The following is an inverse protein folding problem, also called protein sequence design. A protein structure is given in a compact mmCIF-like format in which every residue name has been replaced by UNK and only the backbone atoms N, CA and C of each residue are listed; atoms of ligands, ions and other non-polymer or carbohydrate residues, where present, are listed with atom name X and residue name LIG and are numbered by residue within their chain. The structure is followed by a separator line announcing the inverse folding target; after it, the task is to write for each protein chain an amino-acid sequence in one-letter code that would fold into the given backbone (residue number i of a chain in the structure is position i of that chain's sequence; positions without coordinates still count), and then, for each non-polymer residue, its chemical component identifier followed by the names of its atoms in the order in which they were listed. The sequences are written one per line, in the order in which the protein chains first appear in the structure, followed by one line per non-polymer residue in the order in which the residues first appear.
data_IF_447392792762
#
_entry.id   IF_447392792762
#
_cell.length_a   1.000
_cell.length_b   1.000
_cell.length_c   1.000
_cell.angle_alpha   90.00
_cell.angle_beta   90.00
_cell.angle_gamma   90.00
#
_symmetry.space_group_name_H-M   'P 1'
#
loop_
_entity.id
_entity.type
_entity.pdbx_description
1 polymer ?
#
# COMPACT_ATOMS: atom_id res chain seq x y z
N UNK A 1 -7.91 -19.25 -7.12
CA UNK A 1 -8.21 -17.73 -7.32
C UNK A 1 -6.41 -17.39 -7.10
N UNK A 2 -6.72 -16.47 -8.79
CA UNK A 2 -5.47 -15.71 -8.71
C UNK A 2 -5.32 -14.50 -7.93
N UNK A 3 -4.21 -14.51 -7.01
CA UNK A 3 -3.56 -13.17 -6.36
C UNK A 3 -3.27 -12.38 -7.26
N UNK A 4 -3.81 -10.49 -6.54
CA UNK A 4 -3.90 -9.49 -7.52
C UNK A 4 -2.52 -8.86 -6.38
N UNK A 5 -1.65 -7.92 -7.19
CA UNK A 5 -0.98 -7.25 -6.67
C UNK A 5 -1.40 -5.43 -6.73
N UNK A 6 -0.68 -4.80 -5.56
CA UNK A 6 -1.03 -3.84 -5.20
C UNK A 6 -0.09 -2.41 -4.82
N UNK A 7 0.06 -1.62 -4.99
CA UNK A 7 0.95 -0.10 -4.22
C UNK A 7 0.09 0.02 -3.33
N UNK A 8 1.00 0.22 -2.09
CA UNK A 8 0.22 1.17 -0.88
C UNK A 8 1.19 2.02 -0.31
N UNK A 9 1.03 3.39 -0.46
CA UNK A 9 2.14 4.31 -0.05
C UNK A 9 1.66 5.20 1.32
N UNK A 10 2.55 4.78 2.19
CA UNK A 10 2.84 5.84 3.58
C UNK A 10 3.95 6.69 3.61
N UNK A 11 3.33 7.51 3.85
CA UNK A 11 4.85 8.51 4.42
C UNK A 11 5.80 7.90 5.45
N UNK A 12 6.85 7.85 5.31
CA UNK A 12 7.97 7.21 5.97
C UNK A 12 7.99 7.38 7.78
N UNK A 13 7.62 8.93 7.73
CA UNK A 13 8.10 9.64 9.00
C UNK A 13 6.80 9.58 9.69
N UNK A 14 5.50 8.95 9.03
CA UNK A 14 4.28 8.44 9.83
C UNK A 14 4.33 7.48 10.41
N UNK A 15 4.62 6.37 9.22
CA UNK A 15 4.82 4.72 9.16
C UNK A 15 5.66 4.59 7.85
N UNK A 16 6.57 3.37 8.52
CA UNK A 16 7.46 3.25 7.69
C UNK A 16 7.25 1.30 7.69
N UNK A 17 8.13 0.69 6.32
CA UNK A 17 8.59 -0.36 6.30
C UNK A 17 9.22 -0.96 7.69
N UNK A 18 9.73 -0.10 8.39
CA UNK A 18 10.47 -0.90 9.49
C UNK A 18 9.46 -0.86 10.79
N UNK A 19 8.66 0.23 10.59
CA UNK A 19 7.47 0.20 11.69
C UNK A 19 6.68 -0.97 11.18
N UNK A 20 6.78 -1.34 10.17
CA UNK A 20 5.96 -2.68 10.12
C UNK A 20 6.70 -3.83 10.37
N UNK A 21 7.87 -3.92 10.28
CA UNK A 21 8.86 -4.67 10.49
C UNK A 21 8.75 -5.09 12.13
N UNK A 22 8.55 -4.45 12.99
CA UNK A 22 8.50 -4.08 14.20
C UNK A 22 7.66 -4.62 14.79
N UNK A 23 6.12 -4.37 14.21
CA UNK A 23 5.30 -4.33 14.96
C UNK A 23 4.72 -6.24 15.44
N UNK A 24 3.98 -6.01 16.04
CA UNK A 24 3.09 -7.58 17.25
C UNK A 24 2.87 -8.30 15.94
N UNK A 25 3.87 -9.64 15.87
CA UNK A 25 3.15 -10.75 14.34
C UNK A 25 3.19 -10.05 13.03
N UNK A 26 3.86 -8.69 13.10
CA UNK A 26 4.40 -8.29 11.97
C UNK A 26 3.16 -7.72 10.81
N UNK A 27 1.87 -7.27 11.38
CA UNK A 27 0.63 -7.06 10.84
C UNK A 27 0.42 -5.76 11.14
N UNK A 28 0.26 -4.52 10.47
CA UNK A 28 -1.02 -3.59 10.86
C UNK A 28 -2.05 -3.57 9.80
N UNK A 29 -2.94 -2.73 10.19
CA UNK A 29 -4.29 -2.09 9.61
C UNK A 29 -3.54 -1.19 8.48
N UNK A 30 -4.10 -0.89 7.20
CA UNK A 30 -3.80 0.14 6.61
C UNK A 30 -5.17 1.18 6.90
N UNK A 31 -5.10 1.87 8.12
CA UNK A 31 -6.50 2.69 8.20
C UNK A 31 -6.05 4.38 7.77
N UNK A 32 -6.66 5.43 7.39
CA UNK A 32 -6.58 6.29 7.47
C UNK A 32 -6.62 6.72 6.00
N UNK A 33 -7.45 6.04 5.05
CA UNK A 33 -7.08 5.79 3.74
C UNK A 33 -8.63 7.05 3.69
N UNK A 34 -8.41 8.67 3.34
CA UNK A 34 -9.69 9.51 2.82
C UNK A 34 -9.88 9.74 1.35
N UNK A 35 -9.61 8.69 0.35
CA UNK A 35 -10.11 8.75 -0.72
C UNK A 35 -11.05 8.09 -1.28
N UNK A 36 -11.93 8.50 -2.33
CA UNK A 36 -13.12 7.10 -2.31
C UNK A 36 -12.85 6.15 -3.63
N UNK A 37 -11.61 6.65 -4.04
CA UNK A 37 -10.99 5.53 -5.79
C UNK A 37 -10.46 4.85 -4.54
N UNK A 38 -9.35 5.30 -3.99
CA UNK A 38 -8.87 4.18 -3.09
C UNK A 38 -9.33 3.60 -2.05
N UNK A 39 -10.39 3.86 -1.54
CA UNK A 39 -11.46 2.97 -0.44
C UNK A 39 -11.72 1.99 -1.12
N UNK A 40 -12.24 2.25 -2.60
CA UNK A 40 -13.09 0.79 -3.24
C UNK A 40 -11.99 0.24 -3.78
N UNK A 41 -10.88 0.29 -3.82
CA UNK A 41 -10.12 -1.01 -4.04
C UNK A 41 -9.80 -1.43 -2.79
N UNK A 42 -9.95 -0.57 -1.83
CA UNK A 42 -9.81 -1.40 -0.09
C UNK A 42 -11.17 -2.13 0.14
N UNK A 43 -12.23 -1.81 -0.25
CA UNK A 43 -13.42 -2.23 0.38
C UNK A 43 -14.10 -3.51 -0.82
N UNK A 44 -13.29 -3.33 -2.26
CA UNK A 44 -14.30 -3.94 -2.79
C UNK A 44 -13.58 -4.53 -3.92
N UNK A 45 -12.12 -4.62 -3.92
CA UNK A 45 -10.91 -5.73 -5.21
C UNK A 45 -10.07 -6.26 -4.17
N UNK A 46 -9.06 -5.28 -3.35
CA UNK A 46 -8.30 -6.00 -2.46
C UNK A 46 -8.98 -7.44 -1.42
N UNK A 47 -8.11 -8.67 -1.85
CA UNK A 47 -8.56 -9.68 -1.70
C UNK A 47 -7.16 -10.68 -0.28
N UNK A 48 -7.26 -11.25 0.58
CA UNK A 48 -6.63 -12.40 1.71
C UNK A 48 -5.68 -12.59 0.56
N UNK A 49 -4.22 -12.83 0.65
CA UNK A 49 -3.57 -13.32 -0.51
C UNK A 49 -2.71 -12.35 -1.37
N UNK A 50 -3.48 -11.41 -1.66
CA UNK A 50 -2.42 -10.38 -2.52
C UNK A 50 -1.27 -9.36 -1.98
N UNK A 51 -0.55 -9.26 -2.60
CA UNK A 51 0.61 -8.88 -2.73
C UNK A 51 0.88 -7.63 -2.73
N UNK A 52 1.42 -6.63 -1.78
CA UNK A 52 1.63 -5.43 -1.89
C UNK A 52 2.93 -5.28 -1.83
N UNK A 53 3.13 -3.88 -2.73
CA UNK A 53 4.43 -3.19 -3.14
C UNK A 53 4.22 -2.30 -1.40
N UNK A 54 5.13 -1.89 -0.76
CA UNK A 54 5.02 -1.02 0.21
C UNK A 54 5.93 0.43 -0.22
N UNK A 55 5.19 1.51 -0.39
CA UNK A 55 6.01 2.45 -0.96
C UNK A 55 5.84 3.50 0.05
N UNK A 56 6.96 4.25 0.14
CA UNK A 56 7.29 5.50 0.77
C UNK A 56 7.21 6.65 0.28
N UNK A 57 6.39 7.34 0.72
CA UNK A 57 6.20 8.71 -0.44
C UNK A 57 6.86 9.77 0.47
N UNK A 58 6.37 11.26 -0.32
CA UNK A 58 7.14 12.56 0.04
C UNK A 58 8.63 12.59 0.00
N UNK A 59 9.14 11.39 1.43
CA UNK A 59 10.81 11.83 1.43
C UNK A 59 11.23 10.85 0.53
N UNK A 60 12.42 10.98 -0.57
CA UNK A 60 12.76 9.97 -0.84
C UNK A 60 11.74 8.97 -1.72
N UNK A 61 10.68 9.06 -2.40
CA UNK A 61 9.77 8.48 -2.85
C UNK A 61 10.55 7.41 -3.12
N UNK A 62 10.31 5.88 -2.91
CA UNK A 62 10.72 4.90 -3.13
C UNK A 62 10.14 3.38 -2.76
N UNK A 63 9.95 2.54 -3.81
CA UNK A 63 9.34 0.97 -3.05
C UNK A 63 10.72 0.55 -2.49
N UNK A 64 9.65 0.11 -0.95
CA UNK A 64 11.09 -0.33 -0.34
C UNK A 64 10.84 -1.29 0.52
N UNK A 65 9.62 -2.02 0.28
CA UNK A 65 9.68 -3.49 0.55
C UNK A 65 8.33 -3.66 0.11
N UNK A 66 7.70 -5.87 0.44
CA UNK A 66 6.31 -5.98 -0.11
C UNK A 66 5.97 -6.35 1.46
N UNK A 67 4.69 -6.56 1.69
CA UNK A 67 3.86 -6.98 2.44
C UNK A 67 2.90 -7.95 1.77
N UNK A 68 1.69 -8.71 2.19
CA UNK A 68 0.74 -9.52 2.16
C UNK A 68 -0.39 -8.85 2.79
N UNK A 69 -1.41 -9.22 2.03
CA UNK A 69 -2.65 -8.87 2.50
C UNK A 69 -2.92 -10.07 3.66
N UNK A 70 -3.32 -10.02 5.08
CA UNK A 70 -4.23 -10.66 5.42
C UNK A 70 -5.41 -10.55 6.08
N UNK A 71 -5.92 -9.60 5.96
CA UNK A 71 -7.33 -9.44 6.95
C UNK A 71 -8.32 -8.26 5.35
N UNK A 72 -9.17 -9.08 4.99
CA UNK A 72 -9.46 -8.24 3.51
C UNK A 72 -10.91 -7.12 3.94
N UNK A 73 -10.48 -6.40 3.06
CA UNK A 73 -11.79 -4.84 3.61
C UNK A 73 -12.67 -4.59 4.50
N UNK A 74 -12.49 -4.07 5.48
CA UNK A 74 -13.79 -3.92 6.78
C UNK A 74 -13.69 -2.55 7.10
N UNK A 75 -14.92 -2.20 7.76
CA UNK A 75 -14.43 -0.14 7.91
C UNK A 75 -13.79 0.08 8.77
N UNK A 76 -12.90 1.15 8.57
CA UNK A 76 -12.16 1.74 9.14
C UNK A 76 -12.29 2.66 10.20
N UNK A 77 -12.02 1.61 11.52
CA UNK A 77 -12.53 2.15 13.04
C UNK A 77 -12.04 3.71 13.53
N UNK A 78 -11.41 4.08 12.87
CA UNK A 78 -10.45 5.62 13.08
C UNK A 78 -11.05 6.56 12.40
N UNK A 79 -12.10 6.58 11.66
CA UNK A 79 -13.13 7.44 11.46
C UNK A 79 -14.03 7.47 12.29
N UNK A 80 -13.89 6.98 13.22
CA UNK A 80 -15.07 6.95 14.45
C UNK A 80 -14.33 7.28 15.65
N UNK A 81 -13.22 7.49 15.45
CA UNK A 81 -12.52 8.39 16.97
C UNK A 81 -12.32 10.16 16.98
N UNK A 82 -13.19 9.88 17.15
CA UNK A 82 -13.21 11.54 17.24
C UNK A 82 -11.72 12.19 17.50
N UNK A 83 -10.83 11.60 18.15
CA UNK A 83 -9.78 12.16 18.86
C UNK A 83 -8.48 11.85 17.68
N UNK A 84 -8.75 10.97 16.78
CA UNK A 84 -8.38 10.26 15.80
C UNK A 84 -7.76 11.39 14.57
N UNK A 85 -7.06 11.52 13.93
CA UNK A 85 -6.31 12.17 13.16
C UNK A 85 -7.26 12.28 11.35
N UNK A 86 -7.72 10.59 11.94
CA UNK A 86 -8.60 10.48 10.17
C UNK A 86 -10.06 10.55 10.67
N UNK A 87 -10.45 11.14 11.79
CA UNK A 87 -11.82 11.11 11.85
C UNK A 87 -12.84 12.24 11.09
N UNK A 88 -13.40 11.23 10.85
CA UNK A 88 -14.83 11.55 10.00
C UNK A 88 -16.54 11.47 10.70
N UNK A 89 -16.58 12.69 11.11
CA UNK A 89 -17.93 12.22 11.62
C UNK A 89 -19.13 11.81 10.41
N UNK A 90 -18.95 11.86 9.38
CA UNK A 90 -20.30 11.44 8.27
C UNK A 90 -19.90 9.97 8.20
N UNK A 91 -19.12 9.21 8.58
CA UNK A 91 -18.64 7.71 9.06
C UNK A 91 -19.15 7.24 10.37
N UNK A 92 -19.45 6.45 9.91
CA UNK A 92 -20.61 5.75 11.38
C UNK A 92 -20.74 4.23 11.74
N UNK A 93 -20.64 3.72 12.62
CA UNK A 93 -20.64 2.33 12.35
C UNK A 93 -21.96 1.54 11.64
N UNK A 94 -23.03 2.57 11.71
CA UNK A 94 -23.90 1.36 10.99
C UNK A 94 -23.97 2.37 9.54
N UNK A 95 -23.01 3.49 8.91
CA UNK A 95 -22.95 3.67 7.62
C UNK A 95 -21.59 3.65 7.53
N UNK A 96 -20.17 3.09 7.02
CA UNK A 96 -19.15 3.19 7.30
C UNK A 96 -18.93 3.64 5.79
N UNK A 97 -18.27 4.50 5.66
CA UNK A 97 -17.61 5.65 4.49
C UNK A 97 -16.38 5.01 4.12
N UNK A 98 -15.40 4.63 4.97
CA UNK A 98 -13.79 4.33 4.85
C UNK A 98 -13.73 3.00 5.67
N UNK A 99 -12.60 2.51 4.64
CA UNK A 99 -12.25 0.88 4.85
C UNK A 99 -10.74 1.02 5.23
N UNK A 100 -10.44 -0.54 5.55
CA UNK A 100 -9.05 -0.48 5.48
C UNK A 100 -8.91 -1.94 5.20
N UNK A 101 -7.56 -2.71 5.12
CA UNK A 101 -7.02 -4.00 5.11
C UNK A 101 -5.79 -4.34 5.93
N UNK A 102 -5.88 -5.43 6.48
CA UNK A 102 -4.46 -5.63 7.33
C UNK A 102 -3.40 -6.44 6.66
N UNK A 103 -1.95 -6.20 6.09
CA UNK A 103 -1.21 -6.37 5.88
C UNK A 103 0.15 -6.73 6.34
N UNK A 104 0.98 -7.53 6.16
CA UNK A 104 1.94 -8.54 6.99
C UNK A 104 2.87 -8.29 6.09
N UNK A 105 4.12 -8.29 7.23
CA UNK A 105 5.28 -7.59 6.34
C UNK A 105 5.93 -8.68 5.93
N UNK A 106 6.33 -8.80 4.35
CA UNK A 106 7.07 -10.18 4.05
C UNK A 106 8.46 -10.11 3.87
N UNK A 107 8.87 -8.52 3.24
CA UNK A 107 10.13 -8.15 3.01
C UNK A 107 10.71 -6.82 3.36
N UNK A 108 12.32 -6.30 3.31
CA UNK A 108 12.67 -5.23 3.35
C UNK A 108 13.26 -5.52 2.02
N UNK A 109 13.29 -4.20 0.69
CA UNK A 109 14.17 -4.52 -0.20
C UNK A 109 15.79 -4.68 0.34
N UNK A 110 16.62 -5.39 -0.11
CA UNK A 110 18.23 -4.69 -0.12
C UNK A 110 18.68 -3.01 -0.43
N UNK A 111 17.64 -2.55 -1.94
CA UNK A 111 17.69 -1.52 -2.15
C UNK A 111 16.87 -0.96 -2.21
N UNK A 112 16.61 0.09 -1.38
CA UNK A 112 15.31 0.98 -2.06
C UNK A 112 15.14 1.23 -3.17
N UNK A 113 13.87 1.14 -3.99
CA UNK A 113 13.63 1.45 -5.62
C UNK A 113 13.21 3.11 -5.93
N UNK A 114 14.28 3.64 -6.27
CA UNK A 114 13.74 5.13 -6.21
C UNK A 114 12.29 5.60 -7.50
N UNK A 115 11.83 6.16 -7.31
CA UNK A 115 10.46 6.97 -8.04
C UNK A 115 11.49 6.84 -9.55
N UNK A 116 12.40 7.82 -9.63
CA UNK A 116 13.21 7.96 -11.10
C UNK A 116 13.28 7.16 -11.39
N UNK A 117 14.16 5.64 -10.69
CA UNK A 117 14.76 4.54 -11.37
C UNK A 117 13.25 3.99 -12.01
N UNK A 118 12.40 4.30 -11.49
CA UNK A 118 11.15 3.21 -12.21
C UNK A 118 10.74 3.77 -13.36
N UNK A 119 11.14 5.31 -13.11
CA UNK A 119 10.77 6.19 -14.52
C UNK A 119 11.22 5.97 -15.52
N UNK A 120 12.38 5.29 -15.29
CA UNK A 120 13.39 5.25 -16.28
C UNK A 120 13.29 3.84 -16.94
N UNK A 121 12.57 2.89 -16.72
CA UNK A 121 12.23 1.67 -16.53
C UNK A 121 11.05 1.56 -17.83
N UNK A 122 11.40 1.36 -19.30
CA UNK A 122 10.16 1.53 -20.14
C UNK A 122 9.21 0.49 -20.02
N UNK A 123 9.69 -0.63 -19.04
CA UNK A 123 8.41 -1.58 -18.86
C UNK A 123 7.44 -1.19 -17.54
N UNK A 124 7.67 -0.52 -16.75
CA UNK A 124 6.66 0.21 -15.93
C UNK A 124 6.24 1.40 -16.41
N UNK A 125 6.57 1.29 -17.98
CA UNK A 125 5.92 2.98 -18.45
C UNK A 125 4.36 3.10 -18.16
N UNK A 126 3.54 2.46 -18.00
CA UNK A 126 1.82 2.26 -18.18
C UNK A 126 1.98 2.00 -16.43
N UNK A 127 2.56 2.14 -15.77
CA UNK A 127 2.17 2.00 -13.96
C UNK A 127 1.36 2.98 -13.81
N UNK A 128 0.26 2.66 -13.42
CA UNK A 128 -0.28 4.01 -12.31
C UNK A 128 0.64 4.88 -11.43
N UNK A 129 1.23 4.53 -10.87
CA UNK A 129 2.12 5.14 -9.68
C UNK A 129 2.75 6.13 -10.87
N UNK A 130 3.24 6.48 -11.97
CA UNK A 130 3.84 7.12 -12.62
C UNK A 130 3.15 7.75 -13.39
N UNK A 131 1.89 7.81 -13.34
CA UNK A 131 0.77 8.70 -14.15
C UNK A 131 0.44 9.88 -13.47
N UNK A 132 0.80 11.24 -15.12
CA UNK A 132 0.78 12.30 -13.90
C UNK A 132 -0.53 12.68 -13.47
N UNK A 133 -0.10 13.39 -12.38
CA UNK A 133 -1.34 13.87 -11.80
C UNK A 133 -2.04 13.16 -10.71
N UNK A 134 -1.68 11.19 -11.05
CA UNK A 134 -2.30 10.71 -9.76
C UNK A 134 -2.20 11.07 -8.63
N UNK A 135 -3.06 10.81 -7.75
CA UNK A 135 -3.47 11.23 -6.14
C UNK A 135 -3.63 9.47 -5.69
N UNK A 136 -3.26 8.46 -5.83
CA UNK A 136 -3.71 7.51 -5.54
C UNK A 136 -2.72 7.27 -4.55
N UNK A 137 -3.29 6.64 -3.31
CA UNK A 137 -2.47 6.08 -2.59
C UNK A 137 -2.40 4.42 -2.13
N UNK A 138 -3.41 4.01 -2.71
CA UNK A 138 -4.11 2.44 -3.05
C UNK A 138 -3.93 2.45 -4.46
N UNK A 139 -3.42 1.29 -5.45
CA UNK A 139 -3.22 1.21 -6.69
C UNK A 139 -3.28 -0.20 -7.14
N UNK A 140 -3.95 -0.62 -8.23
CA UNK A 140 -3.43 -1.86 -8.84
C UNK A 140 -2.21 -1.99 -9.14
N UNK A 141 -1.17 -2.82 -9.13
CA UNK A 141 -0.15 -3.23 -10.27
C UNK A 141 -0.38 -4.47 -11.17
N UNK A 142 0.28 -4.66 -12.30
CA UNK A 142 0.35 -5.99 -12.83
C UNK A 142 1.43 -6.88 -12.27
N UNK A 143 1.34 -8.18 -12.47
CA UNK A 143 2.10 -8.92 -11.80
C UNK A 143 3.34 -8.46 -12.33
N UNK A 144 3.66 -8.48 -13.66
CA UNK A 144 4.71 -8.41 -14.12
C UNK A 144 5.32 -6.88 -13.87
N UNK A 145 4.85 -5.69 -13.47
CA UNK A 145 5.66 -4.57 -12.89
C UNK A 145 6.08 -5.14 -11.45
N UNK A 146 4.88 -5.71 -10.75
CA UNK A 146 5.33 -6.15 -8.91
C UNK A 146 6.73 -6.99 -9.60
N UNK A 147 6.97 -7.56 -9.93
CA UNK A 147 8.51 -8.88 -10.17
C UNK A 147 9.63 -8.05 -10.79
N UNK A 148 9.34 -6.92 -11.29
CA UNK A 148 10.48 -6.12 -12.11
C UNK A 148 10.82 -4.88 -10.81
N UNK A 149 10.06 -4.59 -9.99
CA UNK A 149 10.12 -3.44 -9.41
C UNK A 149 10.83 -4.82 -8.14
N UNK A 150 10.77 -6.08 -7.58
CA UNK A 150 11.10 -6.93 -6.76
C UNK A 150 12.50 -7.59 -7.10
N UNK A 151 12.49 -7.85 -8.57
CA UNK A 151 14.06 -7.45 -8.89
C UNK A 151 15.16 -6.17 -8.64
N UNK A 152 14.25 -5.04 -8.78
CA UNK A 152 15.16 -3.77 -8.61
C UNK A 152 15.10 -3.83 -7.48
N UNK A 153 14.91 -4.27 -6.33
CA UNK A 153 14.81 -4.23 -4.85
C UNK A 153 15.98 -4.90 -3.69
N UNK A 154 15.95 -6.50 -4.60
CA UNK A 154 16.53 -8.09 -4.69
C UNK A 154 17.33 -8.02 -5.55
N UNK A 155 18.09 -7.54 -6.55
CA UNK A 155 19.00 -8.05 -7.60
C UNK A 155 19.40 -9.34 -7.43
N UNK A 156 19.85 -10.05 -6.59
CA UNK A 156 20.68 -10.94 -6.41
C UNK A 156 19.06 -12.08 -6.07
N UNK A 157 17.98 -12.02 -5.17
CA UNK A 157 17.24 -12.34 -5.66
C UNK A 157 16.09 -13.11 -6.24
N UNK A 158 16.71 -14.55 -6.42
CA UNK A 158 15.60 -15.44 -7.38
C UNK A 158 14.66 -16.39 -6.94
#
# INVERSE_FOLDING_TARGET
MEKKYWLLKSEPGCYSIDDLAAEPEQITSWSGVRNFQARNFLRDQISVGDMVIFYHSVTAPSAVGVARVVKAGYPDPTAWEPEDEHFDPKSTPERPLWYTVDVCFVKKFANAVPLKAMRMDPALAGMELLRKGSRLSVMPVSKNEFEIICRMGDPESR
#
